data_IF_647749560776
#
_entry.id   IF_647749560776
#
_cell.length_a   1.000
_cell.length_b   1.000
_cell.length_c   1.000
_cell.angle_alpha   90.00
_cell.angle_beta   90.00
_cell.angle_gamma   90.00
#
_symmetry.space_group_name_H-M   'P 1'
#
loop_
_entity.id
_entity.type
_entity.pdbx_description
1 polymer ?
#
# COMPACT_ATOMS: atom_id res chain seq x y z
N UNK A 1 9.50 1.42 -2.77
CA UNK A 1 10.64 2.51 -1.82
C UNK A 1 9.93 3.62 -1.24
N UNK A 2 10.50 3.82 0.19
CA UNK A 2 10.50 4.54 1.09
C UNK A 2 8.95 3.82 2.08
N UNK A 3 9.52 2.49 2.29
CA UNK A 3 8.38 2.26 3.25
C UNK A 3 8.43 1.82 4.38
N UNK A 4 8.12 0.60 5.39
CA UNK A 4 8.68 0.91 6.86
C UNK A 4 10.02 0.48 6.78
N UNK A 5 10.78 -0.71 6.01
CA UNK A 5 12.47 -0.37 6.03
C UNK A 5 13.21 0.17 5.57
N UNK A 6 12.56 0.98 4.87
CA UNK A 6 12.91 2.45 4.11
C UNK A 6 13.17 3.67 4.90
N UNK A 7 12.45 3.57 6.21
CA UNK A 7 12.61 4.42 7.34
C UNK A 7 11.53 5.38 6.87
N UNK A 8 10.24 5.47 6.45
CA UNK A 8 9.64 6.64 5.78
C UNK A 8 9.35 7.58 7.44
N UNK A 9 9.11 6.61 8.25
CA UNK A 9 8.62 7.50 9.49
C UNK A 9 9.81 8.50 10.01
N UNK A 10 10.90 8.51 9.53
CA UNK A 10 11.81 9.22 10.32
C UNK A 10 13.05 10.11 8.81
N UNK A 11 12.26 10.63 7.61
CA UNK A 11 12.39 10.85 6.56
C UNK A 11 11.26 11.95 6.27
N UNK A 12 12.21 13.71 6.56
CA UNK A 12 10.94 14.25 5.75
C UNK A 12 10.26 14.39 4.07
N UNK A 13 8.99 14.83 4.27
CA UNK A 13 8.76 14.76 3.14
C UNK A 13 9.84 15.08 1.64
N UNK A 14 10.29 16.06 1.64
CA UNK A 14 11.62 16.25 0.40
C UNK A 14 12.64 15.55 0.52
N UNK A 15 12.85 14.88 1.49
CA UNK A 15 13.97 13.61 1.32
C UNK A 15 13.15 12.14 0.68
N UNK A 16 12.07 12.24 0.85
CA UNK A 16 11.31 11.07 0.34
C UNK A 16 11.10 11.30 -0.90
N UNK A 17 11.23 12.83 -1.38
CA UNK A 17 10.85 13.08 -2.87
C UNK A 17 12.35 12.79 -3.45
N UNK A 18 13.47 13.14 -2.81
CA UNK A 18 14.84 12.74 -3.57
C UNK A 18 15.81 11.47 -3.88
N UNK A 19 14.78 10.76 -2.40
CA UNK A 19 14.98 9.12 -3.20
C UNK A 19 14.58 8.72 -4.14
N UNK A 20 13.04 8.95 -4.06
CA UNK A 20 12.01 8.57 -5.15
C UNK A 20 13.07 9.00 -6.85
N UNK A 21 13.09 9.98 -6.81
CA UNK A 21 13.45 10.72 -7.87
C UNK A 21 14.98 10.05 -7.93
N UNK A 22 15.76 9.86 -7.11
CA UNK A 22 17.09 8.89 -7.24
C UNK A 22 17.03 7.63 -7.62
N UNK A 23 15.76 6.98 -6.81
CA UNK A 23 15.27 5.43 -7.84
C UNK A 23 14.75 5.38 -9.03
N UNK A 24 13.52 6.40 -9.15
CA UNK A 24 13.32 6.40 -10.60
C UNK A 24 14.08 6.89 -11.79
N UNK A 25 15.33 7.52 -11.56
CA UNK A 25 16.20 7.81 -12.71
C UNK A 25 16.89 6.42 -13.23
N UNK A 26 17.12 5.57 -12.26
CA UNK A 26 17.12 3.81 -12.46
C UNK A 26 16.68 3.43 -12.70
N UNK A 27 15.75 3.30 -12.11
CA UNK A 27 14.87 2.00 -11.82
C UNK A 27 13.39 2.33 -12.84
N UNK A 28 13.42 3.32 -13.66
CA UNK A 28 12.29 3.57 -14.12
C UNK A 28 12.01 2.70 -15.59
N UNK A 29 10.88 2.19 -16.03
CA UNK A 29 11.13 1.34 -17.20
C UNK A 29 11.85 -0.21 -17.25
N UNK A 30 12.65 -0.28 -16.06
CA UNK A 30 13.16 -1.44 -15.77
C UNK A 30 12.72 -2.55 -15.41
N UNK A 31 11.84 -2.04 -13.93
CA UNK A 31 11.55 -2.95 -12.99
C UNK A 31 9.93 -2.12 -12.66
N UNK A 32 9.26 -2.95 -11.98
CA UNK A 32 8.09 -1.98 -11.56
C UNK A 32 8.08 -1.53 -10.58
N UNK A 33 7.91 -0.24 -9.48
CA UNK A 33 8.26 0.82 -8.58
C UNK A 33 7.02 0.81 -7.85
N UNK A 34 7.39 0.65 -6.60
CA UNK A 34 5.79 1.24 -5.62
C UNK A 34 6.49 2.04 -5.24
N UNK A 35 6.13 3.36 -4.75
CA UNK A 35 6.29 4.28 -3.56
C UNK A 35 5.32 4.22 -2.83
N UNK A 36 5.66 4.06 -1.60
CA UNK A 36 5.35 4.32 -0.06
C UNK A 36 4.51 5.96 -0.17
N UNK A 37 3.86 6.44 0.38
CA UNK A 37 3.20 7.69 0.33
C UNK A 37 2.68 8.42 1.59
N UNK A 38 2.49 7.53 2.90
CA UNK A 38 1.89 7.80 3.50
C UNK A 38 2.64 8.74 4.92
N UNK A 39 2.25 9.56 5.36
CA UNK A 39 2.27 10.30 6.20
C UNK A 39 1.11 10.86 7.48
N UNK A 40 1.71 10.95 8.80
CA UNK A 40 0.42 10.58 9.67
C UNK A 40 -0.26 11.92 9.47
N UNK A 41 -0.13 13.00 8.58
CA UNK A 41 -1.23 13.94 8.13
C UNK A 41 -1.25 13.50 6.83
N UNK A 42 -2.31 14.09 6.11
CA UNK A 42 -3.12 14.13 5.02
C UNK A 42 -2.55 14.94 4.14
N UNK A 43 -2.31 15.98 4.31
CA UNK A 43 -1.83 17.00 3.05
C UNK A 43 0.09 16.56 3.02
N UNK A 44 0.64 16.18 3.56
CA UNK A 44 1.82 15.60 2.92
C UNK A 44 2.03 14.29 2.50
N UNK A 45 0.28 13.37 2.50
CA UNK A 45 0.70 12.26 1.82
C UNK A 45 0.22 12.26 0.87
N UNK A 46 -0.74 13.30 0.29
CA UNK A 46 -1.68 13.98 -1.01
C UNK A 46 -0.44 14.64 -1.58
N UNK A 47 0.64 15.25 -1.17
CA UNK A 47 2.02 16.10 -1.68
C UNK A 47 2.80 14.55 -2.52
N UNK A 48 3.02 13.81 -1.23
CA UNK A 48 3.45 12.60 -1.89
C UNK A 48 2.89 12.05 -3.42
N UNK A 49 1.38 11.55 -2.71
CA UNK A 49 1.10 10.82 -3.77
C UNK A 49 1.07 11.59 -5.99
N UNK A 50 0.62 12.63 -5.13
CA UNK A 50 1.38 13.89 -6.69
C UNK A 50 2.45 13.90 -7.21
N UNK A 51 3.15 14.11 -5.93
CA UNK A 51 4.54 13.77 -6.88
C UNK A 51 5.04 12.47 -7.33
N UNK A 52 4.63 11.17 -6.39
CA UNK A 52 4.86 10.15 -6.78
C UNK A 52 4.27 9.59 -8.78
N UNK A 53 3.11 10.40 -8.28
CA UNK A 53 2.21 10.43 -10.04
C UNK A 53 3.44 11.05 -11.00
N UNK A 54 3.86 12.06 -10.82
CA UNK A 54 5.05 13.17 -11.55
C UNK A 54 5.96 11.98 -12.36
N UNK A 55 6.69 11.57 -11.03
CA UNK A 55 8.01 10.46 -11.43
C UNK A 55 7.17 9.53 -12.50
N UNK A 56 6.13 9.12 -12.43
CA UNK A 56 5.82 7.48 -12.88
C UNK A 56 6.19 6.68 -12.33
N UNK A 57 5.91 6.23 -11.12
CA UNK A 57 5.75 5.06 -10.54
C UNK A 57 4.52 4.05 -10.92
N UNK A 58 4.73 2.95 -11.38
CA UNK A 58 4.07 2.27 -11.15
C UNK A 58 2.87 1.88 -10.05
N UNK A 59 2.84 2.03 -9.17
CA UNK A 59 2.16 2.25 -8.06
C UNK A 59 2.12 2.77 -6.83
N UNK A 60 1.57 3.54 -6.03
CA UNK A 60 1.66 3.47 -4.88
C UNK A 60 1.05 2.95 -3.68
N UNK A 61 1.26 3.00 -2.73
CA UNK A 61 1.11 2.24 -1.74
C UNK A 61 0.69 3.29 -0.36
N UNK A 62 0.27 2.60 0.58
CA UNK A 62 -0.34 3.33 1.99
C UNK A 62 -0.50 2.73 3.21
N UNK A 63 0.43 2.55 4.66
CA UNK A 63 -0.49 2.47 5.74
C UNK A 63 -1.09 3.21 6.16
N UNK A 64 -2.52 3.21 6.80
CA UNK A 64 -2.75 3.81 7.64
C UNK A 64 -1.85 4.45 8.81
N UNK A 65 -2.74 5.68 9.25
CA UNK A 65 -2.12 6.82 10.15
C UNK A 65 -1.65 6.08 11.19
N UNK A 66 -0.78 6.36 11.67
CA UNK A 66 -0.10 5.01 13.12
C UNK A 66 -0.53 6.67 14.35
N UNK A 67 -0.45 6.03 15.09
CA UNK A 67 -0.46 6.17 16.99
C UNK A 67 -1.96 6.45 17.64
N UNK A 68 -2.78 6.98 16.56
CA UNK A 68 -4.27 7.19 17.01
C UNK A 68 -5.04 5.76 16.41
N UNK A 69 -6.05 5.15 17.03
CA UNK A 69 -6.65 4.46 16.63
C UNK A 69 -8.44 4.97 15.48
N UNK A 70 -8.02 4.82 14.35
CA UNK A 70 -8.72 5.85 13.82
C UNK A 70 -10.16 4.66 13.06
N UNK A 71 -11.73 5.33 12.89
CA UNK A 71 -12.73 4.94 12.78
C UNK A 71 -12.44 4.06 11.04
N UNK A 72 -12.88 3.07 10.38
CA UNK A 72 -12.64 2.75 8.92
C UNK A 72 -13.25 3.43 7.97
N UNK A 73 -14.34 4.52 8.28
CA UNK A 73 -14.25 5.84 6.88
C UNK A 73 -13.21 6.79 6.79
N UNK A 74 -12.74 6.97 8.39
CA UNK A 74 -11.56 8.22 8.60
C UNK A 74 -10.09 7.43 7.69
N UNK A 75 -10.38 6.06 7.73
CA UNK A 75 -9.01 5.91 7.19
C UNK A 75 -8.74 5.36 5.39
N UNK A 76 -10.18 4.89 5.05
CA UNK A 76 -11.02 5.31 3.68
C UNK A 76 -10.95 6.81 3.54
N UNK A 77 -11.06 7.36 3.87
CA UNK A 77 -11.16 8.88 3.59
C UNK A 77 -9.62 8.93 3.27
N UNK A 78 -8.67 9.15 4.22
CA UNK A 78 -7.48 9.20 3.76
C UNK A 78 -6.27 9.01 2.63
N UNK A 79 -7.12 7.45 2.97
CA UNK A 79 -6.45 6.96 1.83
C UNK A 79 -7.34 7.13 0.03
N UNK A 80 -8.46 7.38 0.10
CA UNK A 80 -8.66 8.20 -1.33
C UNK A 80 -8.28 9.43 -1.41
N UNK A 81 -8.05 10.29 -0.61
CA UNK A 81 -7.28 11.15 -0.74
C UNK A 81 -6.54 11.54 -1.36
N UNK A 82 -5.39 10.45 -1.24
CA UNK A 82 -4.13 10.19 -1.99
C UNK A 82 -4.58 9.43 -3.18
N UNK A 83 -5.07 8.31 -3.43
CA UNK A 83 -5.52 8.32 -4.81
C UNK A 83 -6.18 9.39 -5.50
N UNK A 84 -6.86 10.04 -5.20
CA UNK A 84 -7.36 11.14 -5.97
C UNK A 84 -6.40 12.41 -6.24
N UNK A 85 -5.65 12.59 -5.68
CA UNK A 85 -4.55 13.16 -5.98
C UNK A 85 -3.11 12.41 -6.65
N UNK A 86 -3.43 11.14 -7.06
CA UNK A 86 -2.22 10.11 -8.01
C UNK A 86 -3.88 9.35 -9.35
N UNK A 87 -4.47 9.98 -9.49
CA UNK A 87 -5.74 9.37 -10.51
C UNK A 87 -5.75 8.38 -11.66
N UNK A 88 -4.22 8.62 -11.92
CA UNK A 88 -3.59 7.45 -12.98
C UNK A 88 -2.29 6.71 -12.84
N UNK A 89 -2.47 6.79 -11.63
CA UNK A 89 -1.73 5.56 -10.74
C UNK A 89 -2.19 4.40 -10.01
N UNK A 90 -1.82 3.47 -9.58
CA UNK A 90 -2.75 2.25 -8.93
C UNK A 90 -2.43 2.10 -7.38
N UNK A 91 -3.12 2.28 -6.51
CA UNK A 91 -2.96 2.34 -5.38
C UNK A 91 -3.03 0.54 -4.49
N UNK A 92 -1.70 0.79 -3.68
CA UNK A 92 -2.03 -0.35 -2.57
C UNK A 92 -1.92 -0.24 -1.17
N UNK A 93 -3.10 -0.98 -0.79
CA UNK A 93 -3.23 -1.08 0.63
C UNK A 93 -2.09 -1.74 1.31
N UNK A 94 -1.15 -1.46 2.37
CA UNK A 94 -0.34 -1.50 2.97
C UNK A 94 -0.68 -1.95 4.65
N UNK A 95 -1.16 -3.07 4.69
CA UNK A 95 -1.09 -3.41 6.06
C UNK A 95 -0.52 -4.27 6.99
N UNK A 96 0.30 -3.44 8.02
CA UNK A 96 1.32 -3.98 8.46
C UNK A 96 0.35 -2.93 10.15
N UNK A 97 -0.13 -4.08 10.60
CA UNK A 97 -0.85 -3.64 12.45
C UNK A 97 0.04 -4.02 13.20
N UNK A 98 1.21 -4.42 13.54
CA UNK A 98 2.11 -4.23 14.21
C UNK A 98 2.83 -3.11 14.53
N UNK A 99 2.85 -2.26 13.67
CA UNK A 99 3.58 -1.07 13.64
C UNK A 99 2.73 0.74 13.41
N UNK A 100 1.24 0.21 12.57
CA UNK A 100 0.55 0.93 12.09
C UNK A 100 -1.08 0.99 13.17
N UNK A 101 -0.89 -0.09 14.54
CA UNK A 101 -1.39 -0.14 15.18
C UNK A 101 -2.86 -0.30 14.99
N UNK A 102 -3.58 -0.40 13.40
CA UNK A 102 -4.48 -0.59 13.16
C UNK A 102 -4.20 -1.83 12.31
N UNK A 103 -5.07 -2.83 12.06
CA UNK A 103 -5.73 -4.35 10.84
C UNK A 103 -6.60 -3.64 9.69
N UNK A 104 -6.34 -3.93 8.79
CA UNK A 104 -7.06 -3.84 7.64
C UNK A 104 -8.75 -4.75 7.69
N UNK A 105 -8.96 -4.53 8.53
CA UNK A 105 -10.32 -4.96 8.38
C UNK A 105 -11.27 -5.70 7.00
N UNK A 106 -12.19 -6.39 7.08
CA UNK A 106 -13.34 -6.68 6.16
C UNK A 106 -13.70 -5.74 5.16
N UNK A 107 -14.30 -4.80 6.01
CA UNK A 107 -15.44 -3.73 6.18
C UNK A 107 -14.77 -2.83 5.78
N UNK A 108 -13.18 -2.08 5.97
CA UNK A 108 -12.70 -1.17 5.84
C UNK A 108 -11.96 -1.61 3.88
N UNK A 109 -11.87 -3.25 3.75
CA UNK A 109 -11.31 -3.20 2.55
C UNK A 109 -12.46 -3.42 1.50
N UNK A 110 -13.55 -4.04 2.01
CA UNK A 110 -15.00 -4.19 1.39
C UNK A 110 -15.14 -2.18 0.68
N UNK A 111 -14.99 -1.31 1.63
CA UNK A 111 -15.31 0.21 1.17
C UNK A 111 -13.99 0.27 0.20
N UNK A 112 -12.79 0.39 0.32
CA UNK A 112 -11.79 0.60 -0.89
C UNK A 112 -11.62 0.26 -2.07
N UNK A 113 -12.57 -0.91 -1.86
CA UNK A 113 -12.42 -1.36 -3.30
C UNK A 113 -13.70 -1.11 -4.07
N UNK A 114 -14.39 -0.05 -3.45
CA UNK A 114 -15.41 0.72 -4.78
C UNK A 114 -14.12 1.47 -5.23
N UNK A 115 -13.40 1.70 -4.47
CA UNK A 115 -12.31 2.86 -5.68
C UNK A 115 -11.50 1.99 -6.83
N UNK A 116 -11.51 2.14 -8.20
CA UNK A 116 -11.21 1.21 -9.49
C UNK A 116 -9.70 1.28 -9.21
N UNK A 117 -8.94 2.46 -8.79
CA UNK A 117 -7.47 2.12 -8.54
C UNK A 117 -6.57 1.32 -7.47
N UNK A 118 -7.71 0.99 -6.36
CA UNK A 118 -6.98 0.06 -5.55
C UNK A 118 -6.96 -1.69 -6.02
N UNK A 119 -5.64 -1.91 -6.28
CA UNK A 119 -5.55 -3.17 -7.55
C UNK A 119 -4.75 -4.39 -6.52
N UNK A 120 -4.48 -3.56 -5.07
CA UNK A 120 -3.80 -4.95 -4.20
C UNK A 120 -3.33 -4.66 -2.97
N UNK A 121 -3.31 -5.48 -1.66
CA UNK A 121 -2.85 -5.51 -0.83
C UNK A 121 -1.70 -5.90 -0.21
N UNK A 122 -0.86 -5.00 0.09
CA UNK A 122 0.58 -5.90 0.75
C UNK A 122 0.27 -6.28 2.27
N UNK A 123 -0.17 -7.45 2.48
CA UNK A 123 0.07 -7.85 4.24
C UNK A 123 0.62 -8.47 4.78
N UNK A 124 1.63 -7.87 5.84
CA UNK A 124 2.07 -8.01 6.47
C UNK A 124 1.80 -7.90 8.65
N UNK A 125 0.34 -8.56 8.13
CA UNK A 125 -0.35 -8.69 9.55
C UNK A 125 0.36 -10.76 9.70
N UNK A 126 0.31 -11.22 11.00
CA UNK A 126 0.39 -12.44 11.20
C UNK A 126 -0.50 -13.41 11.01
N UNK A 127 -1.39 -12.87 10.79
CA UNK A 127 -2.64 -14.23 10.41
C UNK A 127 -2.53 -14.69 8.85
N UNK A 128 -1.95 -15.58 8.54
CA UNK A 128 -1.70 -16.01 6.98
C UNK A 128 -3.06 -16.06 5.95
N UNK A 129 -4.22 -16.40 7.34
CA UNK A 129 -5.25 -16.26 6.89
C UNK A 129 -6.03 -15.05 5.85
N UNK A 130 -5.91 -14.19 6.48
CA UNK A 130 -5.59 -12.77 5.75
C UNK A 130 -5.85 -12.77 4.86
N UNK A 131 -4.69 -13.38 4.04
CA UNK A 131 -4.26 -13.32 2.22
C UNK A 131 -5.00 -13.67 1.80
N UNK A 132 -6.19 -15.25 2.20
CA UNK A 132 -7.27 -15.69 1.24
C UNK A 132 -8.34 -14.63 1.45
N UNK A 133 -8.81 -14.08 2.58
CA UNK A 133 -9.85 -13.34 2.59
C UNK A 133 -9.70 -12.28 1.81
N UNK A 134 -8.39 -11.47 1.72
CA UNK A 134 -8.37 -10.58 0.81
C UNK A 134 -8.17 -10.72 -0.47
N UNK A 135 -7.76 -12.66 -0.76
CA UNK A 135 -7.89 -12.31 -2.02
C UNK A 135 -9.13 -12.63 -2.64
N UNK A 136 -9.68 -13.81 -1.81
CA UNK A 136 -10.97 -13.92 -2.12
C UNK A 136 -12.18 -12.20 -2.53
N UNK A 137 -12.15 -11.37 -1.78
CA UNK A 137 -12.73 -10.43 -1.63
C UNK A 137 -12.19 -9.19 -3.17
N UNK A 138 -11.12 -9.59 -2.96
CA UNK A 138 -10.59 -8.88 -3.90
C UNK A 138 -10.95 -9.41 -6.10
N UNK A 139 -10.58 -10.86 -5.52
CA UNK A 139 -11.06 -11.04 -6.80
C UNK A 139 -12.88 -11.24 -7.11
N UNK A 140 -13.63 -11.22 -6.39
CA UNK A 140 -15.00 -10.98 -6.38
C UNK A 140 -15.05 -9.21 -6.99
N UNK A 141 -14.16 -8.43 -6.79
CA UNK A 141 -14.70 -7.46 -6.92
C UNK A 141 -13.76 -6.70 -8.17
N UNK A 142 -13.05 -7.67 -8.67
CA UNK A 142 -11.99 -7.32 -9.62
C UNK A 142 -11.97 -8.00 -10.69
N UNK A 143 -12.19 -9.26 -10.51
CA UNK A 143 -12.33 -11.34 -11.25
C UNK A 143 -10.52 -11.23 -10.90
N UNK A 144 -10.45 -12.07 -11.63
CA UNK A 144 -9.09 -13.43 -11.04
C UNK A 144 -7.87 -12.63 -11.12
N UNK A 145 -7.54 -11.90 -12.25
CA UNK A 145 -6.39 -11.31 -12.49
C UNK A 145 -5.94 -9.74 -11.97
N UNK A 146 -7.53 -9.37 -11.52
CA UNK A 146 -7.19 -7.45 -11.01
C UNK A 146 -7.44 -7.37 -9.82
N UNK A 147 -6.91 -8.14 -9.11
CA UNK A 147 -6.27 -7.64 -7.54
C UNK A 147 -5.50 -8.57 -7.63
N UNK A 148 -4.42 -8.44 -6.57
CA UNK A 148 -3.23 -9.04 -6.12
C UNK A 148 -2.89 -8.97 -4.55
N UNK A 149 -2.44 -9.65 -4.33
CA UNK A 149 -2.27 -9.67 -2.40
C UNK A 149 -0.87 -10.13 -2.00
N UNK A 150 -0.08 -9.75 -1.66
CA UNK A 150 1.94 -10.19 -1.30
C UNK A 150 1.35 -10.18 0.26
N UNK A 151 2.51 -11.42 0.68
CA UNK A 151 2.31 -11.42 1.82
C UNK A 151 4.27 -10.89 2.45
N UNK A 152 3.82 -9.90 3.26
CA UNK A 152 4.95 -8.94 3.74
C UNK A 152 6.27 -9.79 4.53
N UNK A 153 5.94 -10.75 5.46
CA UNK A 153 7.26 -10.97 6.42
C UNK A 153 7.34 -12.29 5.87
N UNK A 154 8.75 -12.17 5.72
CA UNK A 154 10.01 -13.38 4.64
C UNK A 154 9.53 -14.69 5.58
N UNK A 155 9.43 -15.01 6.60
CA UNK A 155 9.23 -16.42 7.30
C UNK A 155 7.88 -16.64 7.10
N UNK A 156 6.85 -15.82 6.34
CA UNK A 156 5.90 -16.79 6.13
C UNK A 156 5.39 -16.61 4.95
N UNK A 157 6.94 -16.17 4.26
CA UNK A 157 6.33 -16.60 2.82
C UNK A 157 5.54 -17.99 1.81
N UNK A 158 6.19 -18.60 2.50
CA UNK A 158 5.48 -20.10 1.84
C UNK A 158 4.22 -20.23 2.33
N UNK A 159 4.16 -20.26 3.61
CA UNK A 159 2.94 -20.35 3.92
C UNK A 159 1.61 -18.95 3.23
N UNK A 160 1.99 -18.12 3.18
CA UNK A 160 1.12 -16.86 2.21
C UNK A 160 1.10 -17.35 1.05
N UNK A 161 1.91 -18.10 0.47
CA UNK A 161 1.92 -18.48 -1.23
C UNK A 161 1.04 -20.00 -1.34
N UNK A 162 0.62 -20.27 -0.33
CA UNK A 162 -0.14 -21.60 -0.25
C UNK A 162 -1.73 -20.46 0.41
N UNK A 163 -1.61 -19.98 0.76
CA UNK A 163 -3.05 -19.07 1.20
C UNK A 163 -3.98 -17.85 -0.08
N UNK A 164 -2.87 -18.07 -0.59
CA UNK A 164 -2.96 -17.79 -2.58
C UNK A 164 -2.29 -16.17 -2.60
N UNK A 165 -1.23 -15.74 -1.86
CA UNK A 165 -0.82 -15.13 -1.88
C UNK A 165 -0.24 -15.02 -3.45
N UNK A 166 0.07 -13.36 -4.45
CA UNK A 166 0.78 -13.51 -5.68
C UNK A 166 1.86 -13.33 -5.46
N UNK A 167 2.68 -12.93 -4.60
CA UNK A 167 4.14 -12.56 -4.70
C UNK A 167 4.32 -12.16 -3.02
N UNK A 168 5.32 -11.83 -2.69
CA UNK A 168 5.90 -11.05 -1.47
C UNK A 168 6.85 -10.10 -1.70
N UNK A 169 6.51 -9.42 -0.64
CA UNK A 169 7.16 -7.94 -0.79
C UNK A 169 7.81 -7.50 0.31
N UNK A 170 9.21 -8.44 1.06
CA UNK A 170 9.98 -8.85 2.24
C UNK A 170 10.78 -7.12 2.46
N UNK A 171 11.24 -7.27 3.64
CA UNK A 171 12.23 -6.33 3.92
C UNK A 171 13.71 -6.71 4.60
#
# INVERSE_FOLDING_TARGET
VGGSSGECIYQHPDERKAVLEAVMSEAKGKITVIAHVACNNTADSVELAAHAEKCGVDAIASIPPIYFHLPNYAIADYWNAMSAAAPNTEFIIYNIPQLAGTALTMPLLNEMLKNPNVIAVKNSSMPTQDIQMFKDAGIQARGADGFAVFNGPDEQFVSGRVMGADGGIGG
#
